data_IF_369773043758
#
_entry.id   IF_369773043758
#
_cell.length_a   1.000
_cell.length_b   1.000
_cell.length_c   1.000
_cell.angle_alpha   90.00
_cell.angle_beta   90.00
_cell.angle_gamma   90.00
#
_symmetry.space_group_name_H-M   'P 1'
#
loop_
_entity.id
_entity.type
_entity.pdbx_description
1 polymer ?
#
# COMPACT_ATOMS: atom_id res chain seq x y z
N UNK A 1 10.91 4.27 -6.72
CA UNK A 1 11.94 5.93 -5.99
C UNK A 1 11.50 6.87 -7.40
N UNK A 2 10.95 7.95 -6.26
CA UNK A 2 9.96 8.80 -7.00
C UNK A 2 10.67 10.03 -7.43
N UNK A 3 9.93 10.48 -8.55
CA UNK A 3 10.63 11.10 -9.71
C UNK A 3 9.91 12.89 -9.05
N UNK A 4 10.30 13.57 -8.05
CA UNK A 4 9.76 14.65 -7.78
C UNK A 4 10.40 15.82 -8.47
N UNK A 5 9.23 16.63 -9.12
CA UNK A 5 9.37 18.29 -9.71
C UNK A 5 8.59 19.35 -8.86
N UNK A 6 8.86 20.39 -8.70
CA UNK A 6 8.35 21.27 -8.03
C UNK A 6 7.97 22.22 -9.08
N UNK A 7 6.19 22.31 -8.97
CA UNK A 7 5.53 22.93 -10.07
C UNK A 7 4.95 24.07 -9.30
N UNK A 8 5.47 25.43 -9.61
CA UNK A 8 4.41 26.66 -8.83
C UNK A 8 2.74 26.43 -8.89
N UNK A 9 2.18 26.53 -7.68
CA UNK A 9 0.83 26.81 -7.51
C UNK A 9 0.14 28.19 -7.39
N UNK A 10 -0.84 28.05 -7.89
CA UNK A 10 -1.55 29.50 -8.18
C UNK A 10 -1.98 30.14 -6.94
N UNK A 11 -1.99 29.36 -5.73
CA UNK A 11 -2.16 30.21 -4.02
C UNK A 11 -0.94 29.95 -3.05
N UNK A 12 0.44 30.17 -3.56
CA UNK A 12 1.32 30.70 -2.81
C UNK A 12 2.17 29.56 -2.08
N UNK A 13 1.64 28.53 -2.43
CA UNK A 13 2.60 26.91 -1.40
C UNK A 13 3.10 26.51 -2.54
N UNK A 14 4.43 26.50 -3.38
CA UNK A 14 5.17 25.18 -3.99
C UNK A 14 4.72 23.88 -2.84
N UNK A 15 3.67 23.07 -4.12
CA UNK A 15 3.39 21.70 -3.72
C UNK A 15 3.71 21.05 -4.72
N UNK A 16 5.06 20.18 -4.34
CA UNK A 16 5.58 19.40 -5.45
C UNK A 16 5.00 18.34 -6.31
N UNK A 17 4.80 17.53 -7.17
CA UNK A 17 3.80 16.75 -7.57
C UNK A 17 4.56 15.56 -8.16
N UNK A 18 3.71 14.40 -7.76
CA UNK A 18 4.65 12.98 -8.42
C UNK A 18 4.21 13.00 -9.79
N UNK A 19 4.99 13.31 -10.98
CA UNK A 19 4.74 13.46 -12.19
C UNK A 19 5.19 12.07 -13.17
N UNK A 20 5.63 11.11 -12.60
CA UNK A 20 6.66 9.98 -12.99
C UNK A 20 6.49 9.06 -12.07
N UNK A 21 6.13 7.48 -12.35
CA UNK A 21 6.62 6.66 -11.40
C UNK A 21 7.80 5.76 -11.85
N UNK A 22 8.75 5.54 -11.02
CA UNK A 22 9.82 4.96 -10.99
C UNK A 22 10.18 3.40 -10.55
N UNK A 23 9.84 2.34 -11.30
CA UNK A 23 10.08 0.98 -10.78
C UNK A 23 11.49 0.61 -11.14
N UNK A 24 12.43 0.30 -9.81
CA UNK A 24 13.86 -0.37 -10.21
C UNK A 24 14.36 -1.44 -9.74
N UNK A 25 15.22 -2.36 -10.83
CA UNK A 25 15.02 -3.58 -9.84
C UNK A 25 16.89 -3.95 -10.04
N UNK A 26 17.39 -4.69 -9.27
CA UNK A 26 18.49 -5.63 -9.48
C UNK A 26 18.82 -6.02 -10.86
N UNK A 27 19.96 -6.01 -11.69
CA UNK A 27 20.36 -6.90 -12.87
C UNK A 27 20.11 -8.33 -12.87
N UNK A 28 19.99 -9.32 -12.03
CA UNK A 28 19.42 -10.19 -12.08
C UNK A 28 18.33 -11.10 -11.99
N UNK A 29 17.29 -9.92 -12.02
CA UNK A 29 15.91 -9.71 -11.74
C UNK A 29 15.21 -9.59 -12.92
N UNK A 30 15.87 -8.72 -14.30
CA UNK A 30 15.53 -7.97 -15.28
C UNK A 30 16.27 -8.11 -16.51
N UNK A 31 17.34 -9.49 -16.34
CA UNK A 31 18.46 -9.74 -17.21
C UNK A 31 18.30 -11.43 -16.67
N UNK A 32 18.47 -12.31 -17.65
CA UNK A 32 18.95 -13.71 -17.92
C UNK A 32 20.66 -14.00 -17.39
N UNK A 33 20.57 -14.91 -16.66
CA UNK A 33 21.65 -15.16 -15.76
C UNK A 33 22.36 -15.77 -16.71
N UNK A 34 23.62 -15.36 -17.79
CA UNK A 34 24.54 -16.08 -18.85
C UNK A 34 23.80 -15.53 -20.34
N UNK A 35 25.29 -14.80 -20.74
CA UNK A 35 25.21 -14.45 -22.20
C UNK A 35 24.40 -13.84 -22.92
N UNK A 36 23.09 -12.94 -22.71
CA UNK A 36 22.83 -12.12 -23.35
C UNK A 36 22.55 -10.50 -22.88
N UNK A 37 23.52 -10.21 -24.16
CA UNK A 37 24.39 -8.69 -23.95
C UNK A 37 22.91 -7.69 -24.74
N UNK A 38 21.54 -8.24 -24.26
CA UNK A 38 20.32 -7.35 -25.16
C UNK A 38 19.60 -7.26 -23.88
N UNK A 39 19.01 -6.59 -23.68
CA UNK A 39 17.71 -6.53 -22.48
C UNK A 39 16.94 -7.20 -23.22
N UNK A 40 15.82 -7.72 -22.34
CA UNK A 40 14.57 -8.44 -23.10
C UNK A 40 13.60 -7.03 -23.41
N UNK A 41 12.58 -7.63 -24.67
CA UNK A 41 11.18 -7.39 -24.65
C UNK A 41 10.28 -7.72 -23.51
N UNK A 42 10.28 -6.85 -22.71
CA UNK A 42 9.27 -7.33 -21.35
C UNK A 42 7.78 -7.32 -21.93
N UNK A 43 7.36 -6.88 -23.32
CA UNK A 43 6.15 -7.67 -23.41
C UNK A 43 5.91 -8.68 -23.84
N UNK A 44 7.03 -9.10 -24.83
CA UNK A 44 7.30 -10.50 -25.07
C UNK A 44 7.29 -11.36 -23.94
N UNK A 45 7.92 -11.14 -23.10
CA UNK A 45 8.08 -12.02 -21.96
C UNK A 45 6.89 -11.80 -21.00
N UNK A 46 6.11 -10.89 -20.80
CA UNK A 46 4.95 -10.85 -19.98
C UNK A 46 3.97 -11.60 -20.99
N UNK A 47 4.00 -12.13 -22.19
CA UNK A 47 3.12 -12.81 -23.12
C UNK A 47 3.41 -14.13 -23.27
N UNK A 48 4.46 -14.89 -23.70
CA UNK A 48 4.57 -15.89 -23.36
C UNK A 48 4.95 -16.70 -21.97
N UNK A 49 4.16 -17.66 -21.53
CA UNK A 49 4.57 -18.47 -19.94
C UNK A 49 5.40 -19.20 -20.43
N UNK A 50 6.25 -19.54 -21.79
CA UNK A 50 7.40 -20.16 -21.47
C UNK A 50 8.78 -19.38 -21.62
N UNK A 51 8.40 -17.95 -21.36
CA UNK A 51 9.69 -17.32 -21.64
C UNK A 51 10.31 -17.29 -20.61
N UNK A 52 12.03 -17.78 -19.62
CA UNK A 52 12.00 -17.47 -18.78
C UNK A 52 11.92 -16.18 -17.74
N UNK A 53 12.06 -14.92 -18.61
CA UNK A 53 11.38 -14.02 -17.37
C UNK A 53 9.57 -13.77 -16.71
N UNK A 54 9.32 -15.01 -17.41
CA UNK A 54 7.46 -14.64 -17.66
C UNK A 54 7.04 -13.86 -16.51
N UNK A 55 7.39 -14.87 -15.05
CA UNK A 55 6.78 -14.55 -13.70
C UNK A 55 6.93 -13.06 -13.20
N UNK A 56 8.77 -12.43 -13.82
CA UNK A 56 9.17 -11.18 -13.52
C UNK A 56 8.45 -10.07 -14.53
N UNK A 57 8.58 -10.67 -15.42
CA UNK A 57 7.62 -9.58 -16.50
C UNK A 57 6.18 -9.30 -16.26
N UNK A 58 5.55 -10.11 -15.77
CA UNK A 58 4.15 -10.10 -15.02
C UNK A 58 4.61 -9.29 -13.67
N UNK A 59 5.33 -9.71 -12.81
CA UNK A 59 4.89 -9.08 -11.63
C UNK A 59 5.72 -7.56 -11.43
N UNK A 60 6.49 -6.85 -12.31
CA UNK A 60 6.50 -5.82 -12.58
C UNK A 60 6.21 -4.65 -13.62
N UNK A 61 5.33 -5.71 -14.35
CA UNK A 61 4.45 -4.27 -15.84
C UNK A 61 3.16 -4.31 -14.89
N UNK A 62 3.03 -5.28 -14.11
CA UNK A 62 1.18 -5.29 -13.50
C UNK A 62 1.93 -4.12 -11.84
N UNK A 63 2.70 -4.42 -11.55
CA UNK A 63 3.41 -3.38 -10.23
C UNK A 63 3.37 -2.02 -10.89
N UNK A 64 3.94 -1.90 -11.80
CA UNK A 64 3.99 -0.36 -12.49
C UNK A 64 2.60 0.00 -12.77
N UNK A 65 1.95 -0.81 -13.35
CA UNK A 65 0.63 -0.17 -14.33
C UNK A 65 -0.28 -0.13 -13.07
N UNK A 66 -0.17 -0.93 -11.89
CA UNK A 66 -0.83 -1.07 -10.48
C UNK A 66 -0.69 0.39 -10.23
N UNK A 67 0.50 0.84 -9.99
CA UNK A 67 0.95 2.28 -9.61
C UNK A 67 0.22 3.88 -10.36
N UNK A 68 0.70 3.43 -11.64
CA UNK A 68 -0.35 4.20 -12.67
C UNK A 68 -1.65 4.38 -12.31
N UNK A 69 -2.11 3.57 -12.74
CA UNK A 69 -3.64 3.32 -12.59
C UNK A 69 -4.02 4.00 -11.16
N UNK A 70 -3.25 3.55 -9.67
CA UNK A 70 -4.22 4.38 -8.51
C UNK A 70 -3.52 6.22 -8.53
N UNK A 71 -2.38 6.14 -8.93
CA UNK A 71 -2.17 7.50 -8.90
C UNK A 71 -2.44 8.09 -9.81
N UNK A 72 -2.85 8.07 -10.56
CA UNK A 72 -3.56 8.64 -12.61
C UNK A 72 -2.45 9.39 -13.02
N UNK A 73 -1.48 8.67 -12.89
CA UNK A 73 -0.86 8.62 -13.92
C UNK A 73 -0.19 8.87 -14.92
N UNK A 74 0.20 9.07 -16.04
CA UNK A 74 0.10 8.76 -17.49
C UNK A 74 1.69 8.30 -18.10
N UNK A 75 2.89 8.42 -17.07
CA UNK A 75 4.26 8.27 -17.61
C UNK A 75 4.94 7.75 -16.55
N UNK A 76 6.02 6.71 -17.02
CA UNK A 76 7.06 5.94 -16.11
C UNK A 76 8.15 5.35 -16.63
N UNK A 77 8.65 4.42 -15.90
CA UNK A 77 9.27 3.51 -16.70
C UNK A 77 10.06 2.58 -15.37
N UNK A 78 10.54 1.49 -15.88
CA UNK A 78 11.27 0.13 -15.30
C UNK A 78 12.47 0.48 -15.74
N UNK A 79 13.83 -0.07 -14.62
CA UNK A 79 14.77 0.28 -14.46
C UNK A 79 16.15 -0.65 -13.98
N UNK A 80 17.16 -1.13 -14.46
CA UNK A 80 17.90 -1.66 -13.99
C UNK A 80 19.35 -1.35 -14.02
N UNK A 81 20.16 -1.70 -13.44
CA UNK A 81 21.57 -0.83 -13.79
C UNK A 81 22.24 -0.67 -16.04
N UNK A 82 21.47 -1.82 -16.61
CA UNK A 82 22.02 -2.22 -17.82
C UNK A 82 20.51 -1.61 -18.82
N UNK A 83 19.64 -1.10 -18.42
CA UNK A 83 18.96 -0.99 -19.16
C UNK A 83 17.34 -0.11 -18.54
N UNK A 84 16.80 0.43 -19.33
CA UNK A 84 15.56 1.18 -19.36
C UNK A 84 14.63 1.12 -20.00
N UNK A 85 13.32 0.82 -19.32
CA UNK A 85 12.12 1.13 -20.44
C UNK A 85 11.17 1.77 -20.07
N UNK A 86 10.75 3.02 -21.15
CA UNK A 86 9.92 3.70 -20.60
C UNK A 86 8.54 3.34 -20.73
N UNK A 87 7.49 3.44 -20.05
CA UNK A 87 5.99 2.99 -19.92
C UNK A 87 4.97 4.15 -19.76
N UNK A 88 4.34 4.12 -20.63
CA UNK A 88 2.78 4.98 -20.60
C UNK A 88 1.67 4.29 -20.60
N UNK A 89 0.83 4.99 -19.63
CA UNK A 89 -0.60 4.45 -19.78
C UNK A 89 -1.79 5.90 -19.95
N UNK A 90 -2.52 6.17 -21.09
CA UNK A 90 -2.90 7.55 -21.33
C UNK A 90 -3.57 7.93 -20.49
N UNK A 91 -3.89 8.81 -20.58
CA UNK A 91 -4.62 10.20 -19.92
C UNK A 91 -6.57 9.68 -20.11
N UNK A 92 -6.73 9.22 -21.35
CA UNK A 92 -7.96 9.56 -22.43
C UNK A 92 -8.96 7.89 -21.98
N UNK A 93 -9.80 7.75 -21.41
CA UNK A 93 -10.61 6.83 -20.79
C UNK A 93 -11.13 5.65 -21.89
N UNK A 94 -10.56 5.54 -23.24
CA UNK A 94 -10.45 4.25 -24.28
C UNK A 94 -9.14 3.59 -24.33
N UNK A 95 -8.27 4.20 -23.78
CA UNK A 95 -7.03 3.63 -23.47
C UNK A 95 -6.18 3.72 -22.16
N UNK A 96 -7.16 4.25 -21.49
CA UNK A 96 -6.55 4.37 -20.04
C UNK A 96 -6.28 2.60 -19.57
N UNK A 97 -6.78 1.64 -20.16
CA UNK A 97 -6.66 0.53 -19.47
C UNK A 97 -5.57 -0.36 -20.04
N UNK A 98 -5.00 0.32 -20.82
CA UNK A 98 -3.45 -0.21 -21.66
C UNK A 98 -2.14 0.78 -21.07
N UNK A 99 -1.13 -0.58 -20.80
CA UNK A 99 0.33 -0.01 -20.69
C UNK A 99 1.14 -0.23 -22.28
N UNK A 100 1.25 0.95 -22.27
CA UNK A 100 2.62 0.56 -23.43
C UNK A 100 3.85 0.99 -22.99
N UNK A 101 4.78 0.23 -23.65
CA UNK A 101 6.23 -0.33 -23.26
C UNK A 101 7.17 -0.04 -24.24
N UNK A 102 8.26 0.34 -23.69
CA UNK A 102 9.14 0.89 -25.29
C UNK A 102 9.91 -0.39 -25.15
N UNK A 103 10.81 -0.53 -26.11
CA UNK A 103 12.49 -0.74 -26.68
C UNK A 103 12.95 -0.81 -25.48
N UNK A 104 14.21 -1.34 -24.72
CA UNK A 104 15.33 -1.10 -24.13
C UNK A 104 16.24 -0.22 -24.18
N UNK A 105 16.20 1.17 -23.57
CA UNK A 105 17.26 1.76 -23.67
C UNK A 105 18.14 1.05 -23.01
N UNK A 106 19.49 0.88 -23.46
CA UNK A 106 20.44 0.34 -22.27
C UNK A 106 21.52 1.34 -22.25
N UNK A 107 22.24 1.29 -21.02
CA UNK A 107 22.87 2.26 -20.26
C UNK A 107 24.56 2.71 -21.19
N UNK A 108 24.46 2.11 -22.21
CA UNK A 108 25.68 2.20 -22.86
C UNK A 108 25.10 3.21 -24.49
N UNK A 109 23.61 3.53 -24.43
CA UNK A 109 23.29 3.65 -25.55
C UNK A 109 23.68 5.35 -25.92
N UNK A 110 23.87 5.97 -26.96
CA UNK A 110 24.04 7.35 -26.82
C UNK A 110 22.76 8.26 -27.84
N UNK A 111 22.36 7.45 -28.43
CA UNK A 111 21.34 8.23 -29.37
C UNK A 111 20.22 7.30 -29.77
N UNK A 112 18.90 7.61 -28.62
CA UNK A 112 19.10 8.10 -27.55
C UNK A 112 19.70 7.60 -26.37
N UNK A 113 20.16 8.24 -25.37
CA UNK A 113 20.99 7.68 -24.29
C UNK A 113 19.44 7.85 -23.44
N UNK A 114 19.95 6.98 -22.26
CA UNK A 114 19.10 6.70 -21.15
C UNK A 114 18.78 8.00 -20.88
N UNK A 115 19.49 8.71 -20.29
CA UNK A 115 18.96 10.26 -19.94
C UNK A 115 18.18 11.27 -20.68
N UNK A 116 18.64 11.17 -22.13
CA UNK A 116 18.00 11.83 -23.32
C UNK A 116 16.21 11.54 -23.43
N UNK A 117 16.32 9.51 -22.81
CA UNK A 117 14.68 8.88 -23.08
C UNK A 117 14.31 9.69 -21.80
N UNK A 118 14.85 9.76 -20.38
CA UNK A 118 14.06 9.55 -19.19
C UNK A 118 13.86 11.55 -19.13
N UNK A 119 14.91 12.45 -20.01
CA UNK A 119 14.47 13.86 -20.00
C UNK A 119 13.00 14.28 -20.99
N UNK A 120 12.95 13.10 -21.87
CA UNK A 120 11.87 13.30 -22.72
C UNK A 120 10.38 12.75 -22.41
N UNK A 121 10.29 11.57 -21.31
CA UNK A 121 9.43 11.24 -20.82
C UNK A 121 9.22 12.21 -19.49
N UNK A 122 9.61 12.73 -18.85
CA UNK A 122 9.48 14.14 -17.75
C UNK A 122 8.99 15.42 -18.49
N UNK A 123 9.55 15.45 -19.72
CA UNK A 123 8.74 16.50 -20.56
C UNK A 123 7.20 16.47 -20.95
N UNK A 124 6.94 14.82 -21.52
CA UNK A 124 5.62 14.27 -22.20
C UNK A 124 4.86 14.57 -20.07
N UNK A 125 4.92 14.04 -19.10
CA UNK A 125 4.41 13.84 -17.74
C UNK A 125 4.35 15.47 -17.63
N UNK A 126 5.14 16.39 -17.69
CA UNK A 126 4.76 17.84 -17.74
C UNK A 126 3.36 18.71 -18.43
N UNK A 127 3.67 17.23 -19.55
CA UNK A 127 2.35 18.29 -20.69
C UNK A 127 1.64 17.78 -20.40
N UNK A 128 0.78 17.16 -19.50
CA UNK A 128 -0.24 16.16 -19.00
C UNK A 128 -1.34 17.55 -18.23
N UNK A 129 -2.57 17.42 -18.23
CA UNK A 129 -3.38 17.95 -17.29
C UNK A 129 -3.06 18.01 -16.26
N UNK A 130 -2.51 19.17 -15.42
CA UNK A 130 -2.61 18.86 -13.87
C UNK A 130 -3.62 18.50 -12.94
N UNK A 131 -5.00 18.35 -13.79
CA UNK A 131 -6.54 18.15 -13.00
C UNK A 131 -6.25 16.12 -13.00
N UNK A 132 -5.17 15.87 -14.22
CA UNK A 132 -5.67 13.91 -14.44
C UNK A 132 -4.72 13.56 -13.34
N UNK A 133 -3.73 13.89 -12.62
CA UNK A 133 -2.70 12.75 -12.18
C UNK A 133 -3.25 13.72 -10.57
N UNK A 134 -3.29 12.25 -9.66
CA UNK A 134 -3.79 12.67 -8.69
C UNK A 134 -2.48 12.86 -6.98
N UNK A 135 -1.08 12.62 -7.53
CA UNK A 135 -0.52 12.56 -6.22
C UNK A 135 0.89 13.84 -6.18
N UNK A 136 0.39 14.09 -4.25
CA UNK A 136 0.95 15.12 -4.14
C UNK A 136 2.68 14.24 -3.36
N UNK A 137 3.78 15.07 -3.61
CA UNK A 137 5.17 14.79 -2.34
C UNK A 137 5.02 15.56 -1.04
N UNK A 138 4.71 14.89 -0.01
CA UNK A 138 5.46 15.21 1.25
C UNK A 138 6.57 15.93 1.21
N UNK A 139 6.00 17.66 1.45
CA UNK A 139 6.92 18.39 1.92
C UNK A 139 7.87 18.14 3.11
N UNK A 140 9.09 18.08 2.87
CA UNK A 140 10.38 17.56 3.95
C UNK A 140 10.58 18.24 4.63
N UNK A 141 10.06 18.51 5.60
CA UNK A 141 10.29 19.31 7.39
C UNK A 141 11.48 19.45 7.64
N UNK A 142 12.41 20.25 6.95
CA UNK A 142 13.63 20.78 6.72
C UNK A 142 13.99 20.71 8.51
N UNK A 143 14.59 19.52 9.22
CA UNK A 143 15.12 19.60 10.49
C UNK A 143 16.75 19.96 9.77
N UNK A 144 17.45 20.93 10.61
CA UNK A 144 18.21 21.72 10.10
C UNK A 144 19.76 20.88 10.00
N UNK A 145 20.97 20.63 9.39
CA UNK A 145 21.85 20.15 9.29
C UNK A 145 22.60 19.64 11.07
N UNK A 146 22.47 18.30 11.61
CA UNK A 146 23.13 18.34 12.95
C UNK A 146 24.49 17.82 11.69
N UNK A 147 25.85 18.22 11.62
CA UNK A 147 27.29 17.62 11.53
C UNK A 147 27.38 16.69 12.48
N UNK A 148 27.98 15.65 12.16
CA UNK A 148 28.71 14.71 13.03
C UNK A 148 29.28 13.90 11.87
N UNK A 149 30.38 13.81 11.68
CA UNK A 149 31.37 12.54 10.83
C UNK A 149 31.96 11.67 11.84
N UNK A 150 31.65 10.39 11.73
CA UNK A 150 33.10 9.36 11.85
C UNK A 150 32.00 8.18 10.78
N UNK A 151 33.16 7.15 9.94
CA UNK A 151 32.83 6.04 9.43
C UNK A 151 33.82 5.34 9.78
N UNK A 152 34.11 3.80 9.38
CA UNK A 152 34.94 3.23 9.38
C UNK A 152 34.43 1.66 9.12
N UNK A 153 34.34 0.67 8.58
CA UNK A 153 35.14 -0.48 9.25
C UNK A 153 34.16 -1.43 9.63
N UNK A 154 33.59 -2.58 8.10
CA UNK A 154 34.08 -3.90 8.16
C UNK A 154 33.29 -5.36 8.62
N UNK A 155 33.01 -6.30 8.21
CA UNK A 155 33.05 -7.62 8.25
C UNK A 155 32.27 -8.39 9.38
N UNK A 156 31.96 -9.05 8.82
CA UNK A 156 31.61 -10.04 9.84
C UNK A 156 30.33 -11.11 9.46
N UNK A 157 30.71 -12.35 9.11
CA UNK A 157 29.75 -14.27 9.49
C UNK A 157 28.80 -14.23 10.53
N UNK A 158 27.72 -14.94 10.43
CA UNK A 158 26.92 -15.69 9.40
C UNK A 158 25.43 -15.75 9.81
N UNK A 159 24.65 -16.72 9.37
CA UNK A 159 24.72 -17.63 9.14
C UNK A 159 23.30 -18.50 8.43
N UNK A 160 23.48 -19.65 7.84
CA UNK A 160 22.27 -20.04 7.29
C UNK A 160 21.92 -21.40 8.16
N UNK A 161 20.43 -21.25 8.33
CA UNK A 161 20.43 -23.06 8.39
C UNK A 161 18.71 -23.46 7.17
N UNK A 162 19.11 -24.91 6.52
CA UNK A 162 18.69 -25.33 5.28
C UNK A 162 17.51 -25.84 6.48
N UNK A 163 15.78 -26.56 5.57
CA UNK A 163 15.52 -27.72 5.70
C UNK A 163 14.84 -27.84 4.58
N UNK A 164 14.66 -29.08 4.19
CA UNK A 164 14.75 -29.71 2.71
C UNK A 164 13.10 -30.59 2.97
N UNK A 165 12.69 -30.48 1.85
CA UNK A 165 11.60 -31.67 1.64
C UNK A 165 10.40 -32.22 2.38
N UNK A 166 9.46 -31.67 1.37
CA UNK A 166 8.01 -32.46 2.04
C UNK A 166 7.39 -32.72 0.42
N UNK A 167 7.23 -33.62 -0.07
CA UNK A 167 6.59 -34.14 -0.90
C UNK A 167 4.96 -34.04 -1.37
N UNK A 168 4.23 -33.17 -2.28
CA UNK A 168 3.68 -32.92 -2.51
C UNK A 168 2.79 -33.90 -4.26
N UNK A 169 2.22 -34.65 -3.24
CA UNK A 169 1.91 -35.96 -4.51
C UNK A 169 0.00 -35.54 -5.05
N UNK A 170 -0.24 -35.17 -6.52
CA UNK A 170 -1.36 -34.53 -6.66
C UNK A 170 -2.38 -35.92 -7.10
N UNK A 171 -3.19 -36.45 -6.29
CA UNK A 171 -3.96 -37.15 -6.62
C UNK A 171 -5.48 -36.92 -7.33
N UNK A 172 -6.01 -37.79 -8.08
CA UNK A 172 -7.03 -36.95 -8.89
C UNK A 172 -8.31 -37.43 -8.04
N UNK A 173 -9.62 -36.68 -8.51
CA UNK A 173 -10.41 -36.64 -9.76
C UNK A 173 -11.97 -36.29 -9.52
N UNK A 174 -12.35 -36.14 -10.21
CA UNK A 174 -14.08 -36.00 -10.68
C UNK A 174 -14.67 -34.96 -9.92
N UNK A 175 -15.89 -34.05 -10.76
CA UNK A 175 -16.86 -33.49 -10.80
C UNK A 175 -17.88 -33.60 -10.13
N UNK A 176 -18.89 -32.22 -10.19
CA UNK A 176 -20.18 -32.23 -9.85
C UNK A 176 -20.61 -31.09 -11.23
N UNK A 177 -21.51 -31.02 -11.89
CA UNK A 177 -22.49 -30.44 -12.68
C UNK A 177 -23.44 -29.71 -11.80
N UNK A 178 -23.96 -27.91 -12.23
CA UNK A 178 -24.97 -27.34 -11.86
C UNK A 178 -25.06 -26.76 -13.10
N UNK A 179 -26.55 -26.09 -13.51
CA UNK A 179 -26.71 -25.51 -14.60
C UNK A 179 -28.16 -25.07 -14.29
N UNK A 180 -28.33 -23.93 -15.30
CA UNK A 180 -29.52 -22.96 -15.15
C UNK A 180 -29.45 -21.94 -14.31
N UNK A 181 -30.28 -20.87 -14.63
CA UNK A 181 -31.16 -20.20 -16.29
C UNK A 181 -30.84 -18.71 -16.49
N UNK A 182 -31.14 -18.39 -17.73
CA UNK A 182 -31.86 -17.14 -18.83
C UNK A 182 -33.08 -16.59 -18.23
N UNK A 183 -33.44 -15.42 -18.00
CA UNK A 183 -34.55 -14.75 -18.32
C UNK A 183 -34.36 -13.68 -17.03
N UNK A 184 -34.84 -12.24 -17.93
CA UNK A 184 -35.63 -11.88 -18.75
C UNK A 184 -35.57 -9.91 -18.51
N UNK A 185 -36.00 -9.89 -19.90
CA UNK A 185 -36.01 -8.16 -20.44
C UNK A 185 -36.43 -7.15 -19.59
N UNK A 186 -36.22 -6.12 -19.14
CA UNK A 186 -36.95 -4.94 -19.77
C UNK A 186 -38.34 -3.99 -19.41
N UNK A 187 -38.16 -2.98 -18.30
CA UNK A 187 -39.18 -1.62 -18.59
C UNK A 187 -38.48 -0.66 -18.91
N UNK A 188 -38.99 0.62 -19.99
CA UNK A 188 -38.82 1.96 -20.48
C UNK A 188 -39.46 2.92 -19.83
N UNK A 189 -39.38 3.59 -19.03
CA UNK A 189 -39.87 4.78 -18.62
C UNK A 189 -39.24 5.98 -18.18
N UNK A 190 -38.82 7.11 -19.13
CA UNK A 190 -39.58 7.98 -19.61
C UNK A 190 -39.54 9.50 -18.60
N UNK A 191 -38.23 9.88 -18.84
CA UNK A 191 -37.65 11.55 -19.06
C UNK A 191 -38.54 12.10 -17.63
N UNK A 192 -37.51 12.48 -16.82
CA UNK A 192 -37.56 13.87 -16.28
C UNK A 192 -36.44 14.43 -16.13
N UNK A 193 -36.24 15.74 -16.80
CA UNK A 193 -34.85 16.21 -16.85
C UNK A 193 -34.30 17.27 -15.24
N UNK A 194 -33.43 16.96 -15.04
CA UNK A 194 -32.84 17.50 -13.58
C UNK A 194 -31.95 18.32 -14.11
N UNK A 195 -31.57 18.92 -13.23
CA UNK A 195 -30.01 19.68 -13.84
C UNK A 195 -28.78 18.57 -13.90
N UNK A 196 -27.90 18.96 -14.46
CA UNK A 196 -26.23 18.14 -14.46
C UNK A 196 -26.12 18.10 -13.21
N UNK A 197 -26.25 16.93 -12.25
CA UNK A 197 -25.17 16.55 -11.49
C UNK A 197 -23.90 16.39 -11.51
N UNK A 198 -22.96 17.55 -11.24
CA UNK A 198 -21.61 17.28 -11.40
C UNK A 198 -21.09 15.81 -10.90
N UNK A 199 -20.15 14.88 -11.66
CA UNK A 199 -20.58 13.72 -10.83
C UNK A 199 -19.44 13.55 -10.34
N UNK A 200 -19.86 13.50 -9.02
CA UNK A 200 -18.67 13.40 -7.60
C UNK A 200 -17.90 12.23 -7.89
N UNK A 201 -16.77 11.95 -7.93
CA UNK A 201 -15.90 11.07 -7.95
C UNK A 201 -16.30 10.25 -6.44
N UNK A 202 -16.49 8.93 -6.40
CA UNK A 202 -17.33 8.65 -5.15
C UNK A 202 -16.59 7.32 -4.63
N UNK A 203 -15.04 7.98 -4.83
CA UNK A 203 -14.06 6.68 -4.49
C UNK A 203 -12.63 8.20 -3.24
N UNK A 204 -11.78 7.21 -3.21
CA UNK A 204 -10.93 7.49 -2.25
C UNK A 204 -9.88 8.61 -2.89
N UNK A 205 -10.08 9.84 -2.64
CA UNK A 205 -8.79 10.60 -3.02
C UNK A 205 -7.38 10.42 -2.02
N UNK A 206 -6.65 9.84 -3.18
CA UNK A 206 -5.06 9.50 -2.70
C UNK A 206 -4.56 10.95 -2.75
N UNK A 207 -3.47 11.19 -1.54
CA UNK A 207 -2.53 12.28 -1.72
C UNK A 207 -1.33 11.94 -1.60
N UNK A 208 -0.57 11.34 -0.58
CA UNK A 208 0.97 10.40 -0.48
C UNK A 208 0.95 9.25 0.09
N UNK A 209 1.74 8.39 -0.01
CA UNK A 209 2.09 7.27 0.41
C UNK A 209 2.41 7.41 1.76
N UNK A 210 1.96 6.79 3.00
CA UNK A 210 2.67 6.91 4.03
C UNK A 210 3.80 5.43 4.58
N UNK A 211 3.56 4.40 3.60
CA UNK A 211 4.39 3.15 3.81
C UNK A 211 4.09 2.04 3.12
N UNK A 212 4.67 0.96 2.55
CA UNK A 212 4.31 -0.26 2.39
C UNK A 212 3.98 -0.88 3.19
N UNK A 213 3.03 -2.31 3.55
CA UNK A 213 2.79 -2.69 4.27
C UNK A 213 3.20 -4.65 3.45
N UNK A 214 2.86 -5.15 4.73
CA UNK A 214 3.19 -6.83 4.12
C UNK A 214 2.55 -7.18 2.91
N UNK A 215 1.35 -6.90 3.15
CA UNK A 215 -0.09 -6.81 2.15
C UNK A 215 -0.68 -5.96 1.06
N UNK A 216 0.13 -4.81 0.93
CA UNK A 216 -0.02 -3.81 0.07
C UNK A 216 0.20 -2.88 0.74
N UNK A 217 -0.39 -1.39 -0.21
CA UNK A 217 0.57 -0.36 0.52
C UNK A 217 -0.71 0.66 1.27
N UNK A 218 -0.38 1.52 1.98
CA UNK A 218 -0.60 2.41 2.88
C UNK A 218 -1.23 4.05 2.29
N UNK A 219 -2.00 4.65 2.28
CA UNK A 219 -1.93 6.10 1.58
C UNK A 219 -2.56 6.74 2.90
N UNK A 220 -2.19 8.26 2.78
CA UNK A 220 -3.09 9.63 3.16
C UNK A 220 -3.55 9.87 2.13
N UNK A 221 -4.75 10.22 2.61
CA UNK A 221 -5.74 10.59 1.68
C UNK A 221 -7.33 11.64 2.29
N UNK A 222 -8.47 11.83 1.13
CA UNK A 222 -9.38 11.64 1.71
C UNK A 222 -10.36 11.04 0.93
N UNK A 223 -11.49 10.73 2.07
CA UNK A 223 -12.74 9.86 1.72
C UNK A 223 -14.06 10.73 1.99
N UNK A 224 -14.88 10.81 1.20
CA UNK A 224 -16.04 12.10 0.82
C UNK A 224 -15.95 12.78 2.01
N UNK A 225 -14.41 13.86 1.57
CA UNK A 225 -14.71 15.32 2.49
C UNK A 225 -14.30 14.70 3.80
N UNK A 226 -14.03 13.38 4.37
CA UNK A 226 -13.16 13.04 5.37
C UNK A 226 -11.62 13.24 5.54
N UNK A 227 -10.84 13.32 6.64
CA UNK A 227 -9.42 13.07 6.23
C UNK A 227 -9.31 11.66 6.72
N UNK A 228 -8.60 10.81 6.30
CA UNK A 228 -8.72 9.21 5.59
C UNK A 228 -7.38 8.81 5.64
N UNK A 229 -6.67 7.81 6.23
CA UNK A 229 -5.78 6.53 6.01
C UNK A 229 -6.37 4.78 4.97
N UNK A 230 -5.47 5.45 3.65
CA UNK A 230 -6.58 4.53 3.05
C UNK A 230 -5.06 3.23 2.53
N UNK A 231 -5.66 2.14 2.88
CA UNK A 231 -4.95 0.62 2.60
C UNK A 231 -5.42 0.43 1.08
N UNK A 232 -4.61 0.23 0.61
CA UNK A 232 -4.43 -0.38 -0.84
C UNK A 232 -3.49 -2.16 -0.99
N UNK A 233 -5.45 -2.77 -0.71
CA UNK A 233 -4.79 -4.62 -0.38
C UNK A 233 -4.64 -5.29 -2.26
N UNK A 234 -3.74 -6.25 -1.96
CA UNK A 234 -4.17 -7.02 -3.67
C UNK A 234 -3.20 -6.58 -4.27
N UNK A 235 -2.99 -6.94 -5.80
CA UNK A 235 -4.28 -7.92 -6.04
C UNK A 235 -3.89 -9.22 -6.14
N UNK A 236 -2.58 -9.74 -5.02
CA UNK A 236 -2.29 -10.68 -4.62
C UNK A 236 -3.90 -11.76 -4.00
N UNK A 237 -3.11 -12.87 -3.63
CA UNK A 237 -4.27 -13.84 -2.87
C UNK A 237 -3.72 -13.27 -1.35
N UNK A 238 -2.97 -13.18 -0.83
CA UNK A 238 -2.49 -12.57 0.89
C UNK A 238 -2.94 -11.29 0.77
N UNK A 239 -2.50 -10.21 -0.29
CA UNK A 239 -3.51 -8.69 0.46
C UNK A 239 -5.11 -8.90 0.22
N UNK A 240 -5.81 -9.88 -0.77
CA UNK A 240 -6.76 -9.92 -0.68
C UNK A 240 -7.46 -10.44 0.53
N UNK A 241 -6.87 -11.55 1.25
CA UNK A 241 -7.21 -12.04 2.15
C UNK A 241 -6.74 -11.43 3.29
N UNK A 242 -5.96 -10.64 3.13
CA UNK A 242 -5.90 -9.38 4.40
C UNK A 242 -6.94 -8.19 4.39
N UNK A 243 -7.57 -7.71 3.10
CA UNK A 243 -8.81 -6.97 3.18
C UNK A 243 -9.33 -7.51 3.66
N UNK A 244 -10.05 -9.18 3.49
CA UNK A 244 -11.24 -9.52 3.77
C UNK A 244 -11.43 -9.82 5.15
N UNK A 245 -10.00 -10.20 5.77
CA UNK A 245 -9.94 -10.32 7.45
C UNK A 245 -10.14 -8.68 7.99
N UNK A 246 -9.73 -8.13 7.43
CA UNK A 246 -9.49 -6.39 7.97
C UNK A 246 -10.61 -5.98 7.74
N UNK A 247 -11.26 -6.18 6.59
CA UNK A 247 -12.83 -5.47 6.71
C UNK A 247 -13.52 -6.29 7.44
N UNK A 248 -13.95 -7.70 8.02
CA UNK A 248 -14.69 -8.12 8.58
C UNK A 248 -14.10 -7.61 10.25
N UNK A 249 -13.36 -7.85 10.59
CA UNK A 249 -12.68 -7.28 11.94
C UNK A 249 -13.43 -5.46 12.27
N UNK A 250 -13.68 -5.08 10.89
CA UNK A 250 -14.33 -3.65 11.22
C UNK A 250 -15.56 -3.77 11.56
N UNK A 251 -16.51 -4.84 10.97
CA UNK A 251 -17.49 -5.02 10.69
C UNK A 251 -18.31 -5.88 12.58
N UNK A 252 -17.17 -6.49 12.68
CA UNK A 252 -17.33 -7.11 13.99
C UNK A 252 -17.22 -5.91 14.90
N UNK A 253 -16.17 -5.35 14.83
CA UNK A 253 -15.91 -3.98 15.98
C UNK A 253 -16.54 -2.79 16.12
N UNK A 254 -17.58 -3.08 15.58
CA UNK A 254 -18.47 -1.53 14.72
C UNK A 254 -18.88 -0.63 16.09
N UNK A 255 -18.99 -1.34 17.45
CA UNK A 255 -19.56 -0.50 18.65
C UNK A 255 -17.93 0.37 19.35
N UNK A 256 -16.78 -0.20 18.95
CA UNK A 256 -15.50 0.10 19.29
C UNK A 256 -14.49 1.67 18.28
N UNK A 257 -15.44 1.37 16.79
CA UNK A 257 -15.05 2.62 16.03
C UNK A 257 -15.13 3.74 16.60
N UNK A 258 -14.10 4.86 16.47
CA UNK A 258 -13.91 5.92 16.98
C UNK A 258 -13.39 6.06 18.80
N UNK A 259 -13.59 5.16 19.07
CA UNK A 259 -13.12 4.94 20.71
C UNK A 259 -11.41 4.32 21.06
N UNK A 260 -11.88 3.00 20.67
CA UNK A 260 -9.98 2.36 20.20
C UNK A 260 -9.87 1.63 19.42
N UNK A 261 -10.72 1.74 18.05
CA UNK A 261 -10.33 1.03 16.78
C UNK A 261 -10.82 2.30 16.03
N UNK A 262 -10.34 2.73 14.22
CA UNK A 262 -10.44 3.95 13.39
C UNK A 262 -11.47 3.60 13.16
N UNK A 263 -12.36 4.56 12.59
CA UNK A 263 -13.83 4.73 11.74
C UNK A 263 -13.45 3.93 10.33
N UNK A 264 -14.17 3.04 10.29
CA UNK A 264 -14.71 2.25 9.40
C UNK A 264 -15.37 3.78 8.07
N UNK A 265 -14.69 4.27 6.94
CA UNK A 265 -15.32 5.34 6.46
C UNK A 265 -15.88 4.99 5.05
N UNK A 266 -15.15 3.39 4.07
CA UNK A 266 -15.96 3.04 3.37
C UNK A 266 -14.85 1.68 2.93
N UNK A 267 -15.34 1.21 1.86
CA UNK A 267 -14.47 -0.05 1.38
C UNK A 267 -14.69 -0.41 -0.12
N UNK A 268 -13.49 -0.70 -1.22
CA UNK A 268 -14.24 -0.53 -2.20
C UNK A 268 -12.78 -1.31 -3.41
N UNK A 269 -13.11 -1.48 -4.19
CA UNK A 269 -12.41 -1.67 -5.41
C UNK A 269 -11.58 -0.58 -6.43
N UNK A 270 -10.42 -1.18 -7.10
CA UNK A 270 -9.92 -0.36 -8.19
C UNK A 270 -10.13 -1.39 -9.54
N UNK A 271 -10.73 -1.81 -10.39
CA UNK A 271 -10.84 -3.05 -11.28
C UNK A 271 -9.48 -3.36 -12.09
N UNK A 272 -8.77 -2.08 -12.61
CA UNK A 272 -8.20 -2.01 -13.78
C UNK A 272 -7.02 -2.56 -12.41
N UNK A 273 -6.60 -2.11 -11.09
CA UNK A 273 -5.43 -2.29 -10.59
C UNK A 273 -5.50 -3.80 -10.01
N UNK A 274 -6.86 -4.23 -10.12
CA UNK A 274 -6.92 -5.66 -8.99
C UNK A 274 -6.77 -5.21 -7.64
N UNK A 275 -6.97 -4.04 -7.52
CA UNK A 275 -6.90 -3.67 -5.32
C UNK A 275 -8.00 -3.36 -5.15
N UNK A 276 -8.16 -4.39 -3.67
CA UNK A 276 -9.22 -3.58 -3.04
C UNK A 276 -8.57 -2.35 -2.04
N UNK A 277 -9.30 -1.57 -1.40
CA UNK A 277 -8.95 -0.54 -0.86
C UNK A 277 -10.46 -0.67 0.31
N UNK A 278 -9.77 -0.15 1.65
CA UNK A 278 -9.85 -0.17 3.12
C UNK A 278 -10.00 1.39 3.33
N UNK A 279 -10.95 2.41 3.69
CA UNK A 279 -10.89 3.34 4.27
C UNK A 279 -11.55 4.08 5.55
N UNK A 280 -10.40 4.50 6.42
CA UNK A 280 -10.65 4.62 7.82
C UNK A 280 -10.30 5.91 8.36
N UNK A 281 -10.80 6.40 8.78
CA UNK A 281 -10.39 8.28 10.09
C UNK A 281 -9.44 8.09 10.03
N UNK A 282 -8.84 9.32 9.53
CA UNK A 282 -7.39 9.47 9.86
C UNK A 282 -7.37 9.96 11.46
N UNK A 283 -6.93 9.08 12.36
CA UNK A 283 -6.24 9.69 13.99
C UNK A 283 -5.02 10.26 13.64
N UNK A 284 -5.49 11.52 14.48
CA UNK A 284 -3.95 12.46 14.52
C UNK A 284 -3.31 12.48 16.01
N UNK A 285 -1.86 11.88 15.80
CA UNK A 285 -1.16 10.72 16.46
C UNK A 285 0.00 9.71 15.94
N UNK A 286 0.22 9.40 16.94
CA UNK A 286 1.62 8.42 17.10
C UNK A 286 2.08 7.02 16.87
N UNK A 287 2.66 6.28 16.45
CA UNK A 287 2.63 4.63 17.32
C UNK A 287 3.20 4.51 18.02
N UNK A 288 3.21 3.96 19.15
CA UNK A 288 3.60 3.75 20.49
C UNK A 288 5.05 3.29 20.03
N UNK A 289 5.52 2.51 19.28
CA UNK A 289 7.18 2.17 18.57
C UNK A 289 7.62 3.13 18.33
N UNK A 290 7.41 4.56 18.09
CA UNK A 290 7.91 6.28 17.89
C UNK A 290 7.87 6.81 19.25
N UNK A 291 7.72 6.42 20.53
CA UNK A 291 7.44 7.21 21.17
C UNK A 291 9.11 6.41 22.23
N UNK A 292 10.36 7.44 22.53
CA UNK A 292 11.17 7.04 23.54
C UNK A 292 11.43 6.12 24.50
N UNK A 293 10.08 6.60 25.07
CA UNK A 293 9.45 5.90 26.49
C UNK A 293 7.87 6.36 26.72
N UNK A 294 7.80 4.89 26.90
CA UNK A 294 5.91 5.00 27.05
C UNK A 294 5.63 5.24 28.83
N UNK A 295 4.71 6.25 28.50
CA UNK A 295 4.34 6.56 30.60
C UNK A 295 3.51 5.24 30.33
N UNK A 296 3.21 4.97 31.87
CA UNK A 296 2.24 3.74 32.56
C UNK A 296 1.03 4.08 32.14
N UNK A 297 0.40 5.36 32.32
CA UNK A 297 -1.10 5.79 32.19
C UNK A 297 -1.40 5.31 30.46
N UNK A 298 -0.35 5.51 29.15
CA UNK A 298 -0.60 5.34 27.94
C UNK A 298 -0.15 3.96 28.12
N UNK A 299 0.61 3.27 28.60
CA UNK A 299 0.47 1.36 28.75
C UNK A 299 -0.72 0.84 28.92
N UNK A 300 -0.86 1.65 30.21
CA UNK A 300 -2.66 1.22 30.40
C UNK A 300 -3.30 1.44 29.56
N UNK A 301 -3.59 2.61 29.03
CA UNK A 301 -4.65 2.70 27.58
C UNK A 301 -4.53 1.79 26.77
N UNK A 302 -3.64 1.43 26.06
CA UNK A 302 -2.90 0.21 24.89
C UNK A 302 -3.83 -1.09 25.46
N UNK A 303 -3.30 -1.52 26.75
CA UNK A 303 -3.96 -2.67 27.37
C UNK A 303 -5.13 -2.98 27.27
N UNK A 304 -6.30 -1.77 27.93
CA UNK A 304 -7.46 -1.19 27.76
C UNK A 304 -7.98 -1.32 26.24
N UNK A 305 -7.67 -1.29 25.46
CA UNK A 305 -7.98 -0.76 24.02
C UNK A 305 -8.21 -2.04 23.51
N UNK A 306 -6.83 -3.36 23.46
CA UNK A 306 -6.98 -4.54 23.43
C UNK A 306 -7.78 -5.25 23.75
N UNK A 307 -8.02 -5.12 25.29
CA UNK A 307 -9.08 -5.79 26.00
C UNK A 307 -10.55 -5.45 25.89
N UNK A 308 -10.63 -4.21 25.20
CA UNK A 308 -11.73 -3.97 24.52
C UNK A 308 -12.27 -4.77 23.07
N UNK A 309 -11.12 -4.33 22.50
CA UNK A 309 -11.32 -4.97 21.22
C UNK A 309 -11.63 -6.70 21.69
N UNK A 310 -10.92 -7.96 22.03
CA UNK A 310 -11.35 -8.57 22.65
C UNK A 310 -12.57 -9.21 23.01
N UNK A 311 -13.14 -8.50 23.79
CA UNK A 311 -14.52 -8.13 24.65
C UNK A 311 -15.51 -7.87 23.20
N UNK A 312 -15.34 -7.07 21.94
CA UNK A 312 -16.33 -6.63 21.35
C UNK A 312 -16.13 -7.90 20.16
N UNK A 313 -15.43 -8.33 19.53
CA UNK A 313 -15.03 -9.49 18.80
C UNK A 313 -15.14 -10.58 19.43
N UNK A 314 -15.57 -11.17 21.14
CA UNK A 314 -15.88 -12.20 21.74
C UNK A 314 -14.73 -13.27 21.47
N UNK A 315 -15.03 -14.80 22.41
CA UNK A 315 -14.00 -15.21 22.66
C UNK A 315 -13.32 -15.78 21.99
N UNK A 316 -13.55 -15.63 20.25
CA UNK A 316 -12.18 -16.44 19.08
C UNK A 316 -11.90 -14.99 18.52
N UNK A 317 -11.67 -13.91 19.13
CA UNK A 317 -11.28 -12.92 17.70
C UNK A 317 -9.98 -12.63 18.60
N UNK A 318 -9.39 -12.36 17.58
CA UNK A 318 -7.65 -11.88 18.09
C UNK A 318 -7.28 -11.29 16.84
N UNK A 319 -6.23 -10.10 17.20
CA UNK A 319 -5.50 -9.36 16.22
C UNK A 319 -4.35 -10.09 15.05
N UNK A 320 -3.86 -11.15 16.03
CA UNK A 320 -2.79 -11.93 15.26
C UNK A 320 -1.69 -11.22 14.50
N UNK A 321 -1.41 -9.29 15.12
CA UNK A 321 0.09 -9.16 14.65
C UNK A 321 -0.36 -7.92 16.38
N UNK A 322 0.19 -8.24 17.46
CA UNK A 322 0.12 -7.42 18.42
C UNK A 322 1.73 -6.67 18.43
N UNK A 323 1.82 -5.72 18.07
CA UNK A 323 3.16 -4.66 18.15
C UNK A 323 2.59 -3.48 18.54
N UNK A 324 3.43 -2.94 18.74
CA UNK A 324 3.78 -1.12 19.46
C UNK A 324 3.25 -0.03 18.14
N UNK A 325 4.19 -1.01 16.81
CA UNK A 325 3.21 0.14 15.48
C UNK A 325 2.23 -0.24 15.15
N UNK A 326 1.37 -1.25 15.96
CA UNK A 326 -0.19 -1.36 15.42
C UNK A 326 -0.99 -0.45 16.37
N UNK A 327 -0.12 0.16 17.25
CA UNK A 327 -1.27 1.04 18.65
C UNK A 327 -1.10 2.57 18.61
N UNK A 328 -1.75 3.36 18.32
CA UNK A 328 -1.70 4.43 17.63
C UNK A 328 -2.18 5.16 19.23
N UNK A 329 -1.35 6.18 19.99
CA UNK A 329 -1.27 7.19 20.86
C UNK A 329 -2.12 8.53 20.44
N UNK A 330 -3.22 8.93 20.77
CA UNK A 330 -4.05 10.01 20.02
C UNK A 330 -3.41 11.60 20.68
N UNK A 331 -2.70 12.79 20.30
CA UNK A 331 -2.33 13.67 20.15
C UNK A 331 -2.94 14.53 21.35
N UNK A 332 -3.90 14.32 21.24
CA UNK A 332 -5.00 15.51 21.80
C UNK A 332 -5.06 15.31 23.21
N UNK A 333 -4.97 13.61 23.66
CA UNK A 333 -5.07 13.07 25.18
C UNK A 333 -3.80 12.49 25.46
N UNK A 334 -2.80 12.87 24.22
CA UNK A 334 -0.77 12.98 24.83
C UNK A 334 -1.06 14.15 25.90
N UNK A 335 -2.07 15.65 24.92
CA UNK A 335 -2.15 16.84 25.41
C UNK A 335 -2.36 17.33 27.27
N UNK A 336 -3.90 16.52 26.90
CA UNK A 336 -4.55 16.24 28.14
C UNK A 336 -4.35 15.17 29.40
N UNK A 337 -3.57 15.89 30.48
CA UNK A 337 -2.83 15.06 31.17
C UNK A 337 -4.08 13.87 32.58
N UNK A 338 -4.93 13.39 31.82
CA UNK A 338 -5.88 12.98 32.43
C UNK A 338 -6.33 11.31 32.01
N UNK A 339 -6.58 11.14 30.64
CA UNK A 339 -6.91 9.79 30.34
C UNK A 339 -6.29 9.72 28.38
N UNK A 340 -5.04 9.19 28.31
CA UNK A 340 -4.49 9.20 27.14
C UNK A 340 -5.45 8.06 26.08
N UNK A 341 -5.72 8.36 25.19
CA UNK A 341 -6.70 7.60 24.28
C UNK A 341 -5.50 6.43 23.52
N UNK A 342 -5.72 5.36 23.33
CA UNK A 342 -5.42 4.53 22.28
C UNK A 342 -6.30 3.42 20.83
N UNK A 343 -5.37 4.02 19.76
CA UNK A 343 -6.36 3.24 18.66
C UNK A 343 -5.20 1.72 18.29
N UNK A 344 -6.34 1.01 18.40
CA UNK A 344 -5.58 -0.68 17.51
C UNK A 344 -6.08 -0.40 15.93
N UNK A 345 -4.72 -0.83 14.95
CA UNK A 345 -4.90 -0.51 14.06
C UNK A 345 -4.33 -1.85 13.02
N UNK A 346 -4.50 -1.83 11.90
CA UNK A 346 -4.25 -3.52 11.62
C UNK A 346 -4.50 -4.72 11.41
N UNK A 347 -5.94 -4.83 11.27
CA UNK A 347 -6.53 -6.08 11.54
C UNK A 347 -5.91 -7.19 9.96
N UNK A 348 -5.31 -6.98 9.69
CA UNK A 348 -4.83 -7.36 8.40
C UNK A 348 -4.25 -8.75 8.72
N UNK A 349 -4.08 -9.31 10.04
CA UNK A 349 -3.60 -10.70 10.04
C UNK A 349 -4.55 -11.20 11.13
N UNK A 350 -6.29 -10.37 11.81
CA UNK A 350 -6.96 -10.75 12.61
C UNK A 350 -7.87 -12.41 12.75
N UNK A 351 -8.05 -12.82 13.13
CA UNK A 351 -8.50 -13.99 13.22
C UNK A 351 -9.75 -14.32 14.00
N UNK A 352 -11.42 -14.75 13.84
CA UNK A 352 -12.30 -15.37 15.11
C UNK A 352 -12.41 -16.74 15.55
N UNK A 353 -11.56 -17.20 14.71
CA UNK A 353 -11.02 -18.78 14.86
C UNK A 353 -10.57 -18.99 16.18
N UNK A 354 -9.89 -18.35 17.09
CA UNK A 354 -9.25 -17.78 17.91
C UNK A 354 -9.80 -18.20 19.48
N UNK A 355 -9.00 -18.49 20.53
CA UNK A 355 -9.66 -18.71 21.51
C UNK A 355 -8.94 -17.86 23.10
N UNK A 356 -10.00 -17.31 24.02
CA UNK A 356 -9.72 -16.97 25.78
C UNK A 356 -7.99 -17.21 26.48
N UNK A 357 -7.79 -18.51 25.66
CA UNK A 357 -6.30 -18.24 25.80
C UNK A 357 -5.16 -17.68 25.19
N UNK A 358 -5.52 -17.75 23.77
CA UNK A 358 -4.53 -16.66 22.80
C UNK A 358 -4.89 -14.97 23.17
N UNK A 359 -6.00 -15.15 23.29
CA UNK A 359 -6.55 -13.41 23.61
C UNK A 359 -5.79 -12.63 25.47
N UNK A 360 -5.80 -13.75 26.25
CA UNK A 360 -4.48 -13.92 27.31
C UNK A 360 -3.26 -13.76 26.81
N UNK A 361 -2.75 -14.34 25.93
CA UNK A 361 -1.33 -14.58 24.93
C UNK A 361 -1.10 -13.05 24.24
N UNK A 362 -1.88 -12.83 23.71
CA UNK A 362 -1.77 -11.81 23.24
C UNK A 362 -1.34 -10.05 24.26
N UNK A 363 -2.58 -10.01 24.91
CA UNK A 363 -2.29 -9.27 26.32
C UNK A 363 -1.84 -9.37 26.91
N UNK A 364 -0.83 -10.42 27.23
CA UNK A 364 0.48 -10.87 27.69
C UNK A 364 1.63 -10.29 27.09
N UNK A 365 1.46 -10.58 25.57
CA UNK A 365 2.48 -9.94 24.70
C UNK A 365 3.14 -8.70 24.70
N UNK A 366 1.63 -7.94 24.83
CA UNK A 366 1.35 -6.36 24.69
C UNK A 366 2.28 -5.97 26.24
N UNK A 367 1.35 -6.49 27.15
CA UNK A 367 2.32 -6.21 28.37
C UNK A 367 3.95 -6.09 28.61
N UNK A 368 4.16 -7.53 27.55
CA UNK A 368 5.59 -7.48 27.85
C UNK A 368 6.51 -6.39 27.02
N UNK A 369 6.03 -5.86 26.27
CA UNK A 369 6.39 -4.92 24.72
C UNK A 369 6.60 -3.69 25.40
N UNK A 370 5.26 -3.32 26.37
CA UNK A 370 5.07 -2.36 26.83
C UNK A 370 6.09 -2.14 28.18
N UNK A 371 6.67 -3.47 28.68
CA UNK A 371 7.09 -2.93 30.01
C UNK A 371 8.78 -2.94 29.66
N UNK A 372 9.19 -3.35 28.60
CA UNK A 372 10.35 -3.19 27.61
C UNK A 372 10.73 -1.45 27.02
N UNK A 373 9.63 -0.97 27.02
CA UNK A 373 9.61 0.63 26.80
C UNK A 373 9.14 1.35 27.59
N UNK A 374 8.64 1.00 29.06
CA UNK A 374 8.68 1.84 30.39
C UNK A 374 9.86 2.80 30.68
N UNK A 375 9.76 3.51 31.51
CA UNK A 375 11.31 3.95 32.43
C UNK A 375 11.61 2.72 33.55
N UNK A 376 12.71 2.86 33.53
CA UNK A 376 13.13 2.46 34.83
C UNK A 376 12.14 3.04 36.44
N UNK A 377 11.35 2.97 37.48
CA UNK A 377 11.09 3.59 38.40
C UNK A 377 11.69 3.93 39.55
N UNK A 378 12.22 5.19 39.22
CA UNK A 378 13.11 5.88 40.42
C UNK A 378 14.49 5.17 40.12
#
# INVERSE_FOLDING_TARGET
MDFVLTVPGEEGQDRERCICVGEVKRPGVLLLHGGTTAPPDLVVAWQDSHHPLHVTARAVLSQVFRYMQLWRMCYGFISCWFATWLVCCPADSTHRNNLYVSAAYKSIDTRPSVMAALAWLQQQALNVDPNAVSVYVPQRQHTGPSDDSNGADEEGMDEKPECTDSDYVPCSSQTAKAKRSRGGSSSLSSWQRQPQQRTCNTGPHLLHKICSGSAGDVMAGVYNGIPAVIKLLGPDSAGLEAFDREARSYSVLHQEQGEVVPQLLGVGWYPLAGVRYLAVRRIQGSPLSGLPTIPPSVAAAAVRALERVHRAGGPGFLHGDVRLQNILLEEAAASSDANPRCFIIDFGRASEGGSVAQQRQEVRELKALLARRSAPCG
#
